data_IF_094988017618
#
_entry.id   IF_094988017618
#
_cell.length_a   1.000
_cell.length_b   1.000
_cell.length_c   1.000
_cell.angle_alpha   90.00
_cell.angle_beta   90.00
_cell.angle_gamma   90.00
#
_symmetry.space_group_name_H-M   'P 1'
#
loop_
_entity.id
_entity.type
_entity.pdbx_description
1 polymer ?
#
# COMPACT_ATOMS: atom_id res chain seq x y z
N UNK A 1 34.59 2.69 -2.65
CA UNK A 1 33.76 1.65 -3.43
C UNK A 1 32.44 1.91 -3.01
N UNK A 2 31.16 1.96 -3.55
CA UNK A 2 29.87 2.17 -2.86
C UNK A 2 29.18 0.87 -2.52
N UNK A 3 29.19 0.70 -1.19
CA UNK A 3 28.06 -0.89 -0.88
C UNK A 3 26.83 -1.29 -1.56
N UNK A 4 27.16 -1.78 -2.67
CA UNK A 4 25.66 -2.62 -3.53
C UNK A 4 24.72 -3.65 -1.86
N UNK A 5 23.38 -3.87 -2.41
CA UNK A 5 22.61 -4.35 -1.70
C UNK A 5 21.90 -5.06 -2.91
N UNK A 6 21.43 -6.30 -2.93
CA UNK A 6 20.49 -6.99 -4.19
C UNK A 6 19.45 -7.87 -3.66
N UNK A 7 18.16 -7.19 -4.11
CA UNK A 7 16.60 -7.76 -3.70
C UNK A 7 15.73 -7.76 -5.46
N UNK A 8 14.85 -8.57 -5.25
CA UNK A 8 13.74 -8.86 -6.08
C UNK A 8 13.10 -7.40 -6.52
N UNK A 9 12.85 -6.60 -5.44
CA UNK A 9 12.01 -5.54 -5.60
C UNK A 9 12.59 -4.76 -4.04
N UNK A 10 12.69 -3.21 -4.52
CA UNK A 10 12.71 -2.28 -3.74
C UNK A 10 11.65 -1.65 -3.55
N UNK A 11 10.58 -1.29 -2.74
CA UNK A 11 9.71 -0.34 -2.78
C UNK A 11 10.08 0.77 -1.80
N UNK A 12 9.91 1.99 -2.15
CA UNK A 12 10.66 3.58 -1.51
C UNK A 12 9.35 4.28 -1.04
N UNK A 13 9.10 3.78 0.20
CA UNK A 13 8.15 4.39 0.89
C UNK A 13 7.17 3.46 2.03
N UNK A 14 6.83 3.36 2.96
CA UNK A 14 6.12 2.43 3.92
C UNK A 14 4.75 3.13 4.43
N UNK A 15 3.98 3.64 3.88
CA UNK A 15 2.57 4.32 3.64
C UNK A 15 1.84 3.20 3.49
N UNK A 16 0.54 3.23 3.42
CA UNK A 16 -0.64 2.11 3.01
C UNK A 16 -0.12 1.39 1.69
N UNK A 17 0.37 1.88 0.75
CA UNK A 17 0.56 1.57 -1.15
C UNK A 17 1.75 0.86 -0.78
N UNK A 18 2.46 1.48 -0.53
CA UNK A 18 3.90 0.63 0.07
C UNK A 18 3.88 -0.45 0.70
N UNK A 19 3.71 -0.41 1.54
CA UNK A 19 3.60 -1.67 2.99
C UNK A 19 2.27 -2.66 2.43
N UNK A 20 1.02 -2.50 1.27
CA UNK A 20 0.41 -3.40 0.61
C UNK A 20 1.17 -4.27 -0.48
N UNK A 21 1.94 -3.33 -1.23
CA UNK A 21 2.84 -3.71 -2.47
C UNK A 21 4.01 -4.80 -1.71
N UNK A 22 4.46 -4.36 -0.49
CA UNK A 22 5.63 -4.92 0.13
C UNK A 22 5.34 -6.58 0.82
N UNK A 23 3.80 -6.38 0.90
CA UNK A 23 3.35 -7.91 1.69
C UNK A 23 3.06 -8.75 0.23
N UNK A 24 2.71 -8.07 -0.45
CA UNK A 24 2.09 -9.04 -1.74
C UNK A 24 3.17 -9.57 -2.39
N UNK A 25 4.28 -8.77 -2.84
CA UNK A 25 5.80 -9.51 -3.04
C UNK A 25 6.38 -10.19 -2.25
N UNK A 26 6.28 -10.12 -1.10
CA UNK A 26 6.95 -10.81 -0.09
C UNK A 26 5.84 -12.54 0.20
N UNK A 27 4.65 -12.11 -0.07
CA UNK A 27 3.29 -13.87 0.24
C UNK A 27 4.18 -14.30 -1.46
N UNK A 28 4.75 -13.72 -2.51
CA UNK A 28 5.30 -14.57 -3.38
C UNK A 28 6.43 -15.04 -3.61
N UNK A 29 7.29 -14.48 -2.11
CA UNK A 29 8.61 -15.50 -1.81
C UNK A 29 9.58 -13.96 -2.59
N UNK A 30 9.03 -13.15 -3.24
CA UNK A 30 10.50 -12.32 -3.38
C UNK A 30 11.00 -11.73 -2.43
N UNK A 31 12.48 -11.66 -2.60
CA UNK A 31 13.07 -10.96 -1.52
C UNK A 31 13.19 -9.44 -1.26
N UNK A 32 12.22 -8.91 -0.82
CA UNK A 32 12.14 -7.17 -0.68
C UNK A 32 12.74 -6.53 -0.04
N UNK A 33 13.05 -5.28 -0.26
CA UNK A 33 13.31 -3.85 0.53
C UNK A 33 12.38 -3.16 0.59
N UNK A 34 12.35 -2.80 1.30
CA UNK A 34 11.00 -1.67 2.23
C UNK A 34 11.69 -0.29 2.93
N UNK A 35 12.40 0.63 2.17
CA UNK A 35 12.63 2.04 2.10
C UNK A 35 11.87 2.92 2.58
N UNK A 36 12.03 3.40 4.11
CA UNK A 36 11.24 5.19 4.24
C UNK A 36 12.06 5.43 4.83
N UNK A 37 12.29 7.22 5.04
CA UNK A 37 12.54 8.13 5.79
C UNK A 37 11.89 8.32 6.75
N UNK A 38 10.83 7.60 7.58
CA UNK A 38 10.47 7.67 8.36
C UNK A 38 9.85 6.24 9.25
N UNK A 39 9.90 6.05 10.48
CA UNK A 39 8.88 5.08 10.89
C UNK A 39 8.04 4.62 10.29
N UNK A 40 7.51 3.13 9.46
CA UNK A 40 6.73 2.87 8.67
C UNK A 40 4.76 3.28 9.55
N UNK A 41 4.81 3.51 10.48
CA UNK A 41 3.34 3.96 11.08
C UNK A 41 3.17 5.08 11.37
N UNK A 42 4.13 6.13 10.97
CA UNK A 42 4.14 7.43 11.17
C UNK A 42 4.44 8.17 9.75
N UNK A 43 4.02 7.11 8.55
CA UNK A 43 3.65 8.01 7.32
C UNK A 43 2.20 8.48 7.05
N UNK A 44 2.24 9.24 6.37
CA UNK A 44 0.63 10.31 6.32
C UNK A 44 -0.60 9.98 6.45
N UNK A 45 -0.56 8.17 5.50
CA UNK A 45 -1.58 7.06 5.77
C UNK A 45 -2.15 7.26 7.52
N UNK A 46 -1.57 7.18 8.15
CA UNK A 46 -1.65 7.46 9.64
C UNK A 46 -2.52 8.40 9.73
N UNK A 47 -2.65 9.58 8.97
CA UNK A 47 -3.51 10.59 9.36
C UNK A 47 -4.84 10.65 8.47
N UNK A 48 -5.50 9.65 7.97
CA UNK A 48 -6.52 9.66 7.39
C UNK A 48 -7.54 8.94 8.01
N UNK A 49 -8.88 9.82 7.98
CA UNK A 49 -10.17 9.75 8.54
C UNK A 49 -11.29 9.06 8.31
N UNK A 50 -11.80 9.61 7.24
CA UNK A 50 -13.14 9.78 6.52
C UNK A 50 -13.22 8.08 6.30
N UNK A 51 -12.32 7.23 5.77
CA UNK A 51 -12.18 5.78 5.28
C UNK A 51 -12.01 5.58 4.11
N UNK A 52 -12.36 4.47 3.19
CA UNK A 52 -12.13 3.84 2.07
C UNK A 52 -13.20 3.73 1.09
N UNK A 53 -13.85 4.87 0.00
CA UNK A 53 -14.54 4.32 -0.69
C UNK A 53 -14.64 3.20 -1.49
N UNK A 54 -15.47 2.51 -1.43
CA UNK A 54 -15.62 1.13 -2.34
C UNK A 54 -16.98 0.51 -2.01
N UNK A 55 -17.96 0.15 -3.30
CA UNK A 55 -19.16 -0.41 -3.77
C UNK A 55 -19.41 -1.89 -2.98
N UNK A 56 -19.81 -1.58 -1.83
CA UNK A 56 -19.93 -2.86 -0.62
C UNK A 56 -21.06 -3.45 -0.79
N UNK A 57 -21.93 -2.03 -1.23
CA UNK A 57 -23.69 -2.09 -0.46
C UNK A 57 -23.94 -2.77 0.93
N UNK A 58 -23.51 -2.08 1.83
CA UNK A 58 -23.45 -2.31 3.12
C UNK A 58 -24.69 -1.96 3.25
N UNK A 59 -24.57 -1.06 3.24
CA UNK A 59 -25.61 0.52 3.68
C UNK A 59 -26.68 0.43 2.53
N UNK A 60 -26.59 0.42 1.38
CA UNK A 60 -27.66 1.15 0.78
C UNK A 60 -27.41 -0.15 -0.93
N UNK A 61 -28.21 -0.72 -1.72
CA UNK A 61 -28.06 -0.94 -2.73
C UNK A 61 -26.41 -0.59 -3.70
N UNK A 62 -25.98 -1.27 -4.73
CA UNK A 62 -24.52 -0.73 -4.62
C UNK A 62 -23.64 -1.43 -5.83
N UNK A 63 -23.07 -0.40 -6.97
CA UNK A 63 -22.90 -1.10 -7.92
C UNK A 63 -21.50 -0.65 -8.27
N UNK A 64 -20.06 -0.94 -8.53
CA UNK A 64 -19.20 -0.76 -8.77
C UNK A 64 -18.87 -0.15 -10.62
N UNK A 65 -19.73 0.04 -11.45
CA UNK A 65 -20.12 0.94 -12.15
C UNK A 65 -20.73 2.26 -12.13
N UNK A 66 -21.46 2.47 -10.96
CA UNK A 66 -21.61 3.96 -9.92
C UNK A 66 -20.63 4.29 -9.75
N UNK A 67 -19.58 3.62 -9.06
CA UNK A 67 -18.74 3.93 -8.46
C UNK A 67 -17.15 4.69 -9.23
N UNK A 68 -17.47 4.05 -10.79
CA UNK A 68 -16.45 3.99 -11.70
C UNK A 68 -16.90 5.72 -12.60
N UNK A 69 -18.07 5.39 -12.17
CA UNK A 69 -18.65 6.68 -12.91
C UNK A 69 -18.70 8.46 -12.04
N UNK A 70 -18.78 7.96 -10.77
CA UNK A 70 -18.14 9.17 -10.10
C UNK A 70 -16.98 9.41 -9.79
#
# INVERSE_FOLDING_TARGET
MIPVRKFDALVVGAGGSGMRAALELARRELKVAVLSKVFPTRSHTVAAQGGIAAPLANSTEDHWHWHMYD
#
